data_IF_251381377197
#
_entry.id   IF_251381377197
#
_cell.length_a   1.000
_cell.length_b   1.000
_cell.length_c   1.000
_cell.angle_alpha   90.00
_cell.angle_beta   90.00
_cell.angle_gamma   90.00
#
_symmetry.space_group_name_H-M   'P 1'
#
loop_
_entity.id
_entity.type
_entity.pdbx_description
1 polymer ?
#
# COMPACT_ATOMS: atom_id res chain seq x y z
N UNK A 1 0.50 -20.22 -11.47
CA UNK A 1 1.85 -18.97 -11.47
C UNK A 1 2.91 -19.96 -11.46
N UNK A 2 3.77 -20.10 -11.29
CA UNK A 2 5.53 -20.68 -10.38
C UNK A 2 5.64 -20.08 -9.54
N UNK A 3 6.34 -20.94 -8.62
CA UNK A 3 6.18 -20.67 -7.10
C UNK A 3 7.30 -19.22 -7.30
N UNK A 4 8.30 -18.90 -7.80
CA UNK A 4 9.55 -18.34 -8.03
C UNK A 4 8.30 -16.93 -8.51
N UNK A 5 7.67 -16.49 -8.90
CA UNK A 5 6.71 -16.06 -9.33
C UNK A 5 6.02 -15.15 -8.11
N UNK A 6 5.48 -16.09 -8.22
CA UNK A 6 3.99 -16.09 -6.91
C UNK A 6 5.01 -15.34 -5.78
N UNK A 7 6.35 -15.91 -5.29
CA UNK A 7 7.26 -15.33 -3.80
C UNK A 7 7.66 -13.48 -4.51
N UNK A 8 7.80 -13.44 -5.46
CA UNK A 8 8.44 -12.03 -6.42
C UNK A 8 6.65 -11.38 -6.28
N UNK A 9 5.99 -11.51 -6.63
CA UNK A 9 4.57 -10.63 -6.22
C UNK A 9 4.88 -10.34 -4.70
N UNK A 10 4.65 -11.38 -3.68
CA UNK A 10 4.91 -11.29 -2.42
C UNK A 10 5.51 -9.94 -1.89
N UNK A 11 7.24 -9.85 -2.73
CA UNK A 11 7.93 -9.37 -1.98
C UNK A 11 7.03 -8.13 -2.55
N UNK A 12 7.04 -7.64 -4.10
CA UNK A 12 6.28 -7.03 -4.27
C UNK A 12 5.18 -5.96 -3.50
N UNK A 13 4.22 -6.45 -2.98
CA UNK A 13 3.61 -5.94 -2.13
C UNK A 13 3.78 -6.03 -0.75
N UNK A 14 4.54 -6.77 -0.08
CA UNK A 14 5.46 -6.24 0.64
C UNK A 14 5.95 -4.38 0.79
N UNK A 15 6.49 -4.64 -0.11
CA UNK A 15 7.28 -3.40 -0.49
C UNK A 15 5.95 -2.08 -0.50
N UNK A 16 4.96 -2.53 -1.15
CA UNK A 16 3.89 -1.62 -1.04
C UNK A 16 3.16 -0.88 0.38
N UNK A 17 3.40 -2.08 1.17
CA UNK A 17 2.68 -2.28 2.38
C UNK A 17 3.46 -1.29 3.51
N UNK A 18 5.30 -1.34 3.13
CA UNK A 18 6.18 -0.34 3.43
C UNK A 18 6.16 0.97 3.33
N UNK A 19 6.18 1.04 2.21
CA UNK A 19 5.62 2.59 1.34
C UNK A 19 3.98 3.42 2.23
N UNK A 20 3.22 2.26 2.41
CA UNK A 20 1.98 3.10 3.06
C UNK A 20 2.47 3.18 4.73
N UNK A 21 3.19 2.54 4.99
CA UNK A 21 3.84 2.57 6.47
C UNK A 21 4.24 3.91 6.75
N UNK A 22 4.94 4.22 5.96
CA UNK A 22 6.37 5.16 6.14
C UNK A 22 5.15 6.91 5.99
N UNK A 23 4.18 6.83 4.53
CA UNK A 23 3.31 7.83 4.29
C UNK A 23 2.43 7.76 5.64
N UNK A 24 1.78 6.75 6.28
CA UNK A 24 1.58 7.26 7.51
C UNK A 24 2.23 7.48 9.02
N UNK A 25 3.21 7.52 8.75
CA UNK A 25 4.49 8.29 9.64
C UNK A 25 4.30 9.81 9.50
N UNK A 26 4.21 10.05 7.99
CA UNK A 26 4.03 11.75 8.23
C UNK A 26 2.76 12.33 8.07
N UNK A 27 1.66 11.42 8.48
CA UNK A 27 -0.02 12.20 8.35
C UNK A 27 -0.16 12.83 9.93
N UNK A 28 -0.44 14.07 9.73
CA UNK A 28 -0.84 15.03 11.30
C UNK A 28 -2.40 14.40 11.32
N UNK A 29 -2.60 14.94 12.68
CA UNK A 29 -3.82 15.23 13.07
C UNK A 29 -4.61 16.41 12.85
N UNK A 30 -4.37 17.21 12.13
CA UNK A 30 -4.36 19.25 12.14
C UNK A 30 -5.37 18.77 10.57
N UNK A 31 -4.75 18.32 10.13
CA UNK A 31 -5.12 17.74 8.37
C UNK A 31 -3.96 18.10 7.63
N UNK A 32 -4.67 18.36 6.05
CA UNK A 32 -4.11 18.53 4.74
C UNK A 32 -3.13 17.42 4.73
N UNK A 33 -3.25 16.27 4.56
CA UNK A 33 -2.79 15.10 4.59
C UNK A 33 -3.44 14.48 3.14
N UNK A 34 -3.91 15.14 2.09
CA UNK A 34 -4.02 14.77 0.89
C UNK A 34 -3.19 14.32 0.01
N UNK A 35 -1.74 15.07 -0.12
CA UNK A 35 -1.06 14.69 -0.81
C UNK A 35 -0.21 13.65 -0.45
N UNK A 36 -0.16 13.19 0.87
CA UNK A 36 0.49 11.84 0.90
C UNK A 36 -0.35 10.65 0.43
N UNK A 37 -1.22 10.98 0.41
CA UNK A 37 -2.64 9.83 -0.30
C UNK A 37 -2.41 10.06 -1.87
N UNK A 38 -2.00 11.07 -2.63
CA UNK A 38 -2.16 11.10 -3.92
C UNK A 38 -0.16 10.49 -4.26
N UNK A 39 0.55 11.14 -3.44
CA UNK A 39 2.17 10.77 -3.64
C UNK A 39 2.22 9.42 -3.80
N UNK A 40 1.59 8.71 -2.97
CA UNK A 40 1.64 6.87 -2.35
C UNK A 40 0.71 6.87 -3.50
N UNK A 41 -0.28 6.74 -4.11
CA UNK A 41 -0.45 6.80 -5.56
C UNK A 41 -0.02 6.44 -6.65
N UNK A 42 0.97 7.88 -6.99
CA UNK A 42 1.49 8.11 -7.77
C UNK A 42 3.00 7.14 -8.10
N UNK A 43 3.37 6.64 -6.62
CA UNK A 43 5.11 6.07 -6.65
C UNK A 43 4.31 4.63 -6.63
N UNK A 44 3.49 3.75 -6.66
CA UNK A 44 2.40 2.43 -6.82
C UNK A 44 2.14 2.49 -8.10
N UNK A 45 1.97 4.09 -8.85
CA UNK A 45 1.57 3.86 -10.52
C UNK A 45 3.07 3.76 -11.11
N UNK A 46 4.20 4.64 -10.28
CA UNK A 46 5.43 4.80 -11.67
C UNK A 46 5.99 3.71 -11.23
N UNK A 47 6.04 2.52 -10.28
CA UNK A 47 7.45 1.23 -9.92
C UNK A 47 6.03 0.03 -10.33
N UNK A 48 5.05 0.07 -9.90
CA UNK A 48 4.37 -1.14 -9.88
C UNK A 48 3.74 -1.25 -11.24
N UNK A 49 3.09 -0.23 -12.04
CA UNK A 49 2.91 -0.72 -13.45
C UNK A 49 3.90 -1.04 -14.78
N UNK A 50 5.00 -0.39 -14.66
CA UNK A 50 5.71 -0.89 -15.58
C UNK A 50 6.67 -2.27 -15.07
N UNK A 51 6.63 -2.47 -13.78
CA UNK A 51 7.12 -4.11 -13.53
C UNK A 51 6.15 -5.33 -13.94
N UNK A 52 4.80 -5.18 -13.50
CA UNK A 52 4.11 -5.81 -14.12
C UNK A 52 3.99 -6.02 -14.99
N UNK A 53 3.72 -4.63 -15.95
CA UNK A 53 4.15 -4.99 -17.75
C UNK A 53 5.24 -5.81 -18.01
N UNK A 54 6.45 -5.73 -17.72
CA UNK A 54 7.21 -7.20 -17.89
C UNK A 54 7.19 -7.57 -17.24
N UNK A 55 6.72 -8.50 -16.39
CA UNK A 55 6.31 -9.70 -16.02
C UNK A 55 5.05 -10.39 -16.94
N UNK A 56 4.07 -9.31 -17.48
CA UNK A 56 3.30 -9.94 -18.70
C UNK A 56 3.72 -10.26 -19.88
N UNK A 57 4.57 -8.86 -20.40
CA UNK A 57 5.45 -9.51 -21.70
C UNK A 57 5.94 -10.32 -21.49
N UNK A 58 6.61 -10.77 -20.70
CA UNK A 58 7.56 -12.14 -20.70
C UNK A 58 6.75 -13.37 -20.16
N UNK A 59 5.52 -12.93 -20.23
CA UNK A 59 4.33 -14.59 -20.08
C UNK A 59 4.93 -15.10 -18.54
N UNK A 60 5.15 -14.55 -17.69
CA UNK A 60 5.38 -14.99 -16.17
C UNK A 60 4.01 -14.91 -15.49
N UNK A 61 3.13 -13.79 -16.02
CA UNK A 61 1.87 -13.76 -15.41
C UNK A 61 0.80 -13.46 -16.81
N UNK A 62 -0.06 -13.82 -16.29
CA UNK A 62 -1.44 -13.34 -17.03
C UNK A 62 -1.65 -11.74 -16.87
N UNK A 63 -2.88 -11.51 -18.10
CA UNK A 63 -2.83 -10.07 -18.15
C UNK A 63 -3.93 -9.85 -16.82
N UNK A 64 -4.87 -11.09 -16.46
CA UNK A 64 -6.19 -11.30 -15.33
C UNK A 64 -4.85 -10.60 -14.21
N UNK A 65 -3.95 -11.61 -13.82
CA UNK A 65 -3.22 -11.59 -12.88
C UNK A 65 -2.68 -10.27 -12.24
N UNK A 66 -1.87 -9.75 -13.73
CA UNK A 66 -1.50 -8.26 -13.49
C UNK A 66 -2.26 -6.84 -13.16
N UNK A 67 -3.51 -7.46 -13.97
CA UNK A 67 -4.78 -6.74 -13.32
C UNK A 67 -5.22 -6.47 -11.89
N UNK A 68 -5.29 -7.86 -11.41
CA UNK A 68 -5.80 -8.30 -10.37
C UNK A 68 -4.82 -7.54 -9.21
N UNK A 69 -3.54 -7.93 -9.53
CA UNK A 69 -2.20 -6.93 -8.59
C UNK A 69 -2.15 -5.84 -8.62
N UNK A 70 -2.62 -5.01 -9.77
CA UNK A 70 -2.62 -3.45 -9.75
C UNK A 70 -3.90 -3.28 -8.59
N UNK A 71 -4.70 -3.64 -8.90
CA UNK A 71 -6.17 -3.41 -7.84
C UNK A 71 -5.84 -3.65 -6.53
N UNK A 72 -5.04 -4.78 -5.84
CA UNK A 72 -4.54 -5.08 -4.82
C UNK A 72 -3.80 -3.65 -4.64
N UNK A 73 -2.66 -3.07 -5.07
CA UNK A 73 -1.74 -1.97 -4.91
C UNK A 73 -2.72 -0.66 -4.64
N UNK A 74 -3.91 -0.41 -5.42
CA UNK A 74 -4.38 0.85 -5.38
C UNK A 74 -5.70 0.41 -3.53
N UNK A 75 -5.93 -0.82 -3.80
CA UNK A 75 -6.85 -0.75 -2.40
C UNK A 75 -6.21 -0.46 -1.38
N UNK A 76 -4.49 -0.21 -0.90
CA UNK A 76 -3.94 0.63 -0.40
C UNK A 76 -3.81 1.74 -0.48
N UNK A 77 -4.30 2.57 -1.56
CA UNK A 77 -4.60 3.60 -1.79
C UNK A 77 -5.51 3.99 -0.62
N UNK A 78 -6.62 3.28 -1.02
CA UNK A 78 -7.76 3.86 -0.48
C UNK A 78 -8.06 3.10 1.15
N UNK A 79 -7.04 2.60 1.49
CA UNK A 79 -6.84 2.36 2.91
C UNK A 79 -6.28 3.22 3.47
N UNK A 80 -5.05 3.59 3.09
CA UNK A 80 -4.32 4.77 3.65
C UNK A 80 -5.35 6.01 3.99
N UNK A 81 -6.43 6.67 2.61
CA UNK A 81 -6.77 7.65 2.63
C UNK A 81 -7.71 7.38 4.02
N UNK A 82 -8.24 6.24 4.31
CA UNK A 82 -9.15 6.03 5.43
C UNK A 82 -8.42 5.71 6.58
N UNK A 83 -7.38 5.77 6.96
CA UNK A 83 -6.40 5.53 8.06
C UNK A 83 -6.33 7.29 8.58
N UNK A 84 -5.86 7.81 7.19
CA UNK A 84 -5.96 9.64 7.35
C UNK A 84 -7.12 10.27 7.41
N UNK A 85 -8.52 9.89 7.54
CA UNK A 85 -9.25 10.36 7.84
C UNK A 85 -9.58 10.08 8.71
N UNK A 86 -9.46 8.84 9.75
CA UNK A 86 -9.27 8.47 10.90
C UNK A 86 -8.78 9.50 11.83
N UNK A 87 -7.30 10.03 11.78
CA UNK A 87 -6.38 10.43 12.21
C UNK A 87 -6.97 12.02 12.44
N UNK A 88 -8.01 12.75 11.33
CA UNK A 88 -8.12 13.95 11.09
C UNK A 88 -9.25 14.12 11.96
N UNK A 89 -9.90 12.77 11.92
CA UNK A 89 -11.55 13.03 12.91
C UNK A 89 -11.85 12.07 13.11
N UNK A 90 -11.35 11.55 14.77
CA UNK A 90 -11.38 10.11 15.44
C UNK A 90 -12.85 9.86 15.38
N UNK A 91 -13.15 8.38 14.79
CA UNK A 91 -14.53 7.76 15.46
C UNK A 91 -14.94 7.90 17.29
N UNK A 92 -15.55 7.83 17.29
CA UNK A 92 -16.22 7.96 19.24
C UNK A 92 -15.65 7.05 19.80
N UNK A 93 -15.18 5.71 19.01
CA UNK A 93 -14.96 4.82 19.72
C UNK A 93 -13.16 4.33 19.46
N UNK A 94 -12.29 4.14 20.25
CA UNK A 94 -10.85 4.48 20.17
C UNK A 94 -10.35 3.47 19.72
N UNK A 95 -10.79 2.41 19.25
CA UNK A 95 -10.23 0.76 18.90
C UNK A 95 -9.06 0.32 17.78
N UNK A 96 -9.20 1.85 16.93
CA UNK A 96 -8.51 1.56 15.62
C UNK A 96 -6.98 2.31 15.88
N UNK A 97 -6.87 3.31 16.34
CA UNK A 97 -5.85 3.80 16.64
C UNK A 97 -4.28 2.90 16.96
N UNK A 98 -5.02 2.44 18.29
CA UNK A 98 -3.91 0.95 18.89
C UNK A 98 -3.46 0.13 18.06
N UNK A 99 -4.46 -0.24 16.67
CA UNK A 99 -4.29 -1.41 15.89
C UNK A 99 -3.23 -1.03 14.76
N UNK A 100 -3.33 0.25 14.24
CA UNK A 100 -2.37 1.30 13.28
C UNK A 100 -1.34 1.65 14.08
N UNK A 101 -1.00 1.87 15.23
CA UNK A 101 0.26 1.66 16.25
C UNK A 101 0.96 0.88 16.47
N UNK A 102 0.15 -0.24 16.60
CA UNK A 102 0.60 -1.91 16.66
C UNK A 102 1.44 -2.23 15.19
N UNK A 103 0.32 -1.82 14.15
CA UNK A 103 1.35 -2.43 12.78
C UNK A 103 2.75 -1.64 12.63
N UNK A 104 2.14 -0.30 12.53
CA UNK A 104 3.58 0.51 12.31
C UNK A 104 5.35 -0.17 13.37
N UNK A 105 4.69 -0.25 14.58
CA UNK A 105 5.54 -0.97 15.58
C UNK A 105 6.25 -2.69 15.12
N UNK A 106 5.27 -2.93 14.10
CA UNK A 106 6.07 -4.75 14.04
C UNK A 106 6.54 -4.43 12.93
N UNK A 107 6.21 -3.62 11.56
CA UNK A 107 7.24 -3.63 10.63
C UNK A 107 8.34 -2.96 10.90
N UNK A 108 8.94 -2.39 12.08
CA UNK A 108 10.18 -2.24 12.78
C UNK A 108 11.07 -3.29 13.18
N UNK A 109 10.48 -4.40 13.01
CA UNK A 109 11.26 -5.55 14.04
C UNK A 109 12.17 -6.59 13.04
N UNK A 110 12.23 -5.90 11.48
CA UNK A 110 12.81 -7.15 10.62
C UNK A 110 13.63 -6.40 10.27
#
# INVERSE_FOLDING_TARGET
MEEYVRLELEALERMVLNWKASYLQYATPDGNNDFLVEEFREEITTYMSPYLRRLYQCEYITKKEAQEFMRQCYSHVEDLRRLIQELESPPAQPGFWRKVVGLIKEVRRD
#
